data_IF_114965049368
#
_entry.id   IF_114965049368
#
_cell.length_a   1.000
_cell.length_b   1.000
_cell.length_c   1.000
_cell.angle_alpha   90.00
_cell.angle_beta   90.00
_cell.angle_gamma   90.00
#
_symmetry.space_group_name_H-M   'P 1'
#
loop_
_entity.id
_entity.type
_entity.pdbx_description
1 polymer ?
#
# COMPACT_ATOMS: atom_id res chain seq x y z
N UNK A 1 11.21 -4.64 25.69
CA UNK A 1 12.16 -4.33 24.93
C UNK A 1 12.29 -5.80 23.88
N UNK A 2 10.64 -5.63 23.65
CA UNK A 2 10.33 -6.68 23.16
C UNK A 2 9.19 -6.92 21.76
N UNK A 3 8.97 -5.37 21.28
CA UNK A 3 8.11 -5.46 20.37
C UNK A 3 8.79 -5.38 18.58
N UNK A 4 10.18 -4.76 18.40
CA UNK A 4 11.06 -3.88 17.48
C UNK A 4 10.41 -5.69 16.67
N UNK A 5 11.00 -6.31 17.09
CA UNK A 5 11.44 -7.74 16.09
C UNK A 5 10.34 -8.40 15.71
N UNK A 6 9.27 -8.08 15.95
CA UNK A 6 7.78 -8.21 14.84
C UNK A 6 7.32 -6.93 14.10
N UNK A 7 8.00 -6.12 14.40
CA UNK A 7 7.84 -5.09 13.31
C UNK A 7 8.30 -5.32 11.97
N UNK A 8 9.35 -5.42 12.44
CA UNK A 8 10.68 -6.15 11.18
C UNK A 8 9.78 -7.20 10.24
N UNK A 9 9.21 -8.28 10.92
CA UNK A 9 8.38 -9.17 10.44
C UNK A 9 7.47 -8.75 9.22
N UNK A 10 6.43 -7.82 9.68
CA UNK A 10 5.63 -7.84 8.56
C UNK A 10 5.86 -7.04 7.64
N UNK A 11 7.43 -5.77 8.01
CA UNK A 11 7.39 -5.14 6.88
C UNK A 11 8.96 -6.08 5.90
N UNK A 12 8.97 -7.41 6.59
CA UNK A 12 9.42 -8.18 5.86
C UNK A 12 9.43 -8.92 5.09
N UNK A 13 7.87 -9.35 4.98
CA UNK A 13 6.89 -9.92 5.10
C UNK A 13 6.15 -9.51 3.71
N UNK A 14 5.94 -8.10 3.72
CA UNK A 14 5.75 -7.43 2.89
C UNK A 14 6.52 -6.58 1.73
N UNK A 15 8.11 -6.94 2.54
CA UNK A 15 9.21 -6.59 1.61
C UNK A 15 9.89 -7.86 0.95
N UNK A 16 9.57 -9.02 1.11
CA UNK A 16 9.93 -10.57 0.52
C UNK A 16 9.18 -11.37 -0.60
N UNK A 17 8.29 -10.60 -0.38
CA UNK A 17 7.80 -10.18 -1.60
C UNK A 17 8.57 -10.06 -2.36
N UNK A 18 9.19 -11.01 -3.63
CA UNK A 18 10.49 -11.16 -3.78
C UNK A 18 9.15 -9.96 -5.27
N UNK A 19 10.06 -8.49 -5.21
CA UNK A 19 9.49 -7.55 -6.15
C UNK A 19 10.78 -8.20 -7.39
N UNK A 20 11.64 -8.64 -7.36
CA UNK A 20 12.57 -9.21 -8.33
C UNK A 20 11.65 -9.89 -9.30
N UNK A 21 10.19 -10.63 -8.54
CA UNK A 21 9.60 -11.53 -9.07
C UNK A 21 8.19 -11.16 -9.83
N UNK A 22 7.70 -10.20 -9.42
CA UNK A 22 6.57 -9.77 -10.27
C UNK A 22 6.80 -9.13 -11.57
N UNK A 23 6.43 -9.98 -12.53
CA UNK A 23 6.35 -10.17 -13.98
C UNK A 23 6.09 -8.67 -14.40
N UNK A 24 6.70 -7.99 -15.24
CA UNK A 24 5.54 -6.82 -15.81
C UNK A 24 4.11 -7.08 -16.24
N UNK A 25 3.34 -7.00 -15.24
CA UNK A 25 2.38 -7.89 -15.74
C UNK A 25 1.48 -6.75 -16.39
N UNK A 26 0.94 -6.22 -17.28
CA UNK A 26 0.13 -5.03 -17.97
C UNK A 26 -1.20 -5.60 -16.98
N UNK A 27 -1.87 -6.82 -16.64
CA UNK A 27 -2.86 -6.47 -16.27
C UNK A 27 -3.27 -6.01 -14.53
N UNK A 28 -1.69 -6.14 -14.02
CA UNK A 28 -1.39 -5.59 -12.48
C UNK A 28 -1.37 -3.62 -12.70
N UNK A 29 -0.99 -3.46 -13.48
CA UNK A 29 -1.31 -1.95 -14.20
C UNK A 29 -3.16 -1.35 -14.28
N UNK A 30 -3.45 -2.50 -15.52
CA UNK A 30 -4.95 -2.70 -15.28
C UNK A 30 -5.93 -2.50 -14.07
N UNK A 31 -5.47 -2.75 -13.07
CA UNK A 31 -6.52 -3.09 -11.76
C UNK A 31 -6.10 -1.73 -11.04
N UNK A 32 -5.54 -1.09 -11.47
CA UNK A 32 -5.10 0.28 -10.56
C UNK A 32 -5.28 1.70 -11.48
N UNK A 33 -5.53 1.30 -12.89
CA UNK A 33 -5.97 2.28 -13.78
C UNK A 33 -6.86 2.36 -13.68
N UNK A 34 -7.38 3.67 -13.68
CA UNK A 34 -9.36 4.09 -13.64
C UNK A 34 -10.31 3.27 -15.21
N UNK A 35 -9.37 3.54 -16.13
CA UNK A 35 -10.19 2.75 -17.54
C UNK A 35 -10.05 1.33 -17.74
N UNK A 36 -10.36 0.49 -16.70
CA UNK A 36 -11.02 -0.46 -16.96
C UNK A 36 -12.18 -0.64 -17.59
N UNK A 37 -12.03 -1.26 -19.11
CA UNK A 37 -13.10 -0.74 -20.33
C UNK A 37 -14.36 -1.91 -20.05
N UNK A 38 -14.55 -2.66 -18.92
CA UNK A 38 -15.90 -3.43 -19.01
C UNK A 38 -15.91 -3.62 -17.63
N UNK A 39 -17.20 -3.51 -17.49
CA UNK A 39 -17.87 -3.32 -16.09
C UNK A 39 -17.92 -4.45 -15.07
N UNK A 40 -17.88 -5.41 -15.40
CA UNK A 40 -17.10 -6.68 -14.95
C UNK A 40 -15.64 -6.83 -14.09
N UNK A 41 -14.69 -6.09 -15.11
CA UNK A 41 -14.23 -5.83 -14.78
C UNK A 41 -13.40 -4.49 -13.54
N UNK A 42 -14.42 -3.89 -14.15
CA UNK A 42 -14.65 -2.02 -13.14
C UNK A 42 -15.09 -2.72 -11.60
N UNK A 43 -15.92 -3.81 -11.66
CA UNK A 43 -16.39 -4.31 -10.07
C UNK A 43 -15.67 -5.15 -9.34
N UNK A 44 -14.57 -6.21 -10.21
CA UNK A 44 -13.79 -6.97 -9.24
C UNK A 44 -12.38 -6.12 -9.18
N UNK A 45 -12.36 -4.73 -9.69
CA UNK A 45 -11.05 -4.30 -9.65
C UNK A 45 -11.67 -3.11 -8.07
N UNK A 46 -12.83 -2.69 -7.90
CA UNK A 46 -13.43 -1.86 -7.11
C UNK A 46 -13.32 -2.68 -5.72
N UNK A 47 -13.74 -4.61 -5.89
CA UNK A 47 -13.80 -5.11 -4.50
C UNK A 47 -12.26 -5.32 -3.94
N UNK A 48 -11.85 -5.82 -5.52
CA UNK A 48 -10.15 -5.69 -4.85
C UNK A 48 -9.46 -4.35 -4.18
N UNK A 49 -9.59 -3.19 -4.29
CA UNK A 49 -9.22 -1.93 -3.99
C UNK A 49 -9.65 -1.57 -2.31
N UNK A 50 -11.19 -1.98 -2.17
CA UNK A 50 -11.99 -2.22 -0.91
C UNK A 50 -10.69 -2.89 -0.35
N UNK A 51 -11.16 -4.48 -0.14
CA UNK A 51 -10.18 -5.56 0.45
C UNK A 51 -8.59 -4.90 0.68
N UNK A 52 -7.82 -4.23 0.25
CA UNK A 52 -6.97 -3.67 0.47
C UNK A 52 -6.91 -2.37 1.15
N UNK A 53 -8.11 -1.58 1.22
CA UNK A 53 -8.32 -0.87 2.05
C UNK A 53 -8.47 -1.14 3.19
N UNK A 54 -9.50 -2.12 3.36
CA UNK A 54 -10.22 -3.02 4.95
C UNK A 54 -8.89 -3.88 5.05
N UNK A 55 -7.90 -4.29 4.50
CA UNK A 55 -6.62 -4.45 5.06
C UNK A 55 -5.57 -3.38 5.97
N UNK A 56 -5.40 -2.29 5.31
CA UNK A 56 -4.76 -1.21 5.46
C UNK A 56 -5.45 -0.74 6.86
N UNK A 57 -6.68 -0.28 6.49
CA UNK A 57 -7.55 -0.13 7.83
C UNK A 57 -7.31 -0.72 9.29
N UNK A 58 -7.82 -2.37 9.25
CA UNK A 58 -7.50 -3.39 10.39
C UNK A 58 -5.97 -2.94 10.69
N UNK A 59 -5.06 -3.18 9.78
CA UNK A 59 -3.67 -2.61 10.24
C UNK A 59 -3.38 -1.32 11.12
N UNK A 60 -3.81 -0.30 10.96
CA UNK A 60 -3.94 0.69 11.85
C UNK A 60 -4.80 0.22 12.64
N UNK A 61 -6.06 0.09 13.20
CA UNK A 61 -6.73 -0.18 13.99
C UNK A 61 -5.57 -1.00 15.28
N UNK A 62 -5.22 -2.29 14.49
CA UNK A 62 -4.29 -2.90 15.77
C UNK A 62 -3.18 -2.17 15.95
N UNK A 63 -2.58 -0.82 15.80
CA UNK A 63 -1.23 -0.39 15.91
C UNK A 63 -1.79 1.05 16.60
N UNK A 64 -3.02 1.30 16.39
CA UNK A 64 -3.51 3.08 17.14
C UNK A 64 -5.23 2.56 17.52
N UNK A 65 -5.63 1.82 18.51
CA UNK A 65 -6.74 1.48 18.56
C UNK A 65 -7.65 2.58 19.36
N UNK A 66 -7.00 3.62 19.68
CA UNK A 66 -7.37 5.00 19.96
C UNK A 66 -7.86 6.05 19.25
N UNK A 67 -7.54 6.17 18.11
CA UNK A 67 -8.24 6.27 16.90
C UNK A 67 -9.61 6.40 16.29
N UNK A 68 -10.40 6.93 16.28
CA UNK A 68 -12.03 7.28 15.92
C UNK A 68 -12.29 6.27 14.58
N UNK A 69 -12.99 6.04 14.44
CA UNK A 69 -13.46 4.92 13.48
C UNK A 69 -12.97 5.54 11.70
N UNK A 70 -13.53 7.09 11.62
CA UNK A 70 -13.41 8.23 10.93
C UNK A 70 -11.96 8.21 10.57
N UNK A 71 -10.82 8.59 11.21
CA UNK A 71 -9.84 8.66 11.54
C UNK A 71 -8.96 7.36 10.97
N UNK A 72 -9.45 6.00 10.86
CA UNK A 72 -8.50 5.16 10.40
C UNK A 72 -9.14 4.78 9.29
N UNK A 73 -10.31 5.20 8.68
CA UNK A 73 -10.74 5.47 7.53
C UNK A 73 -10.28 6.18 6.52
N UNK A 74 -10.03 7.54 6.54
CA UNK A 74 -9.36 8.30 6.39
C UNK A 74 -8.00 8.32 6.02
N UNK A 75 -6.98 7.30 7.18
CA UNK A 75 -5.63 7.39 6.71
C UNK A 75 -5.74 6.06 6.13
N UNK A 76 -6.27 4.91 6.00
CA UNK A 76 -6.53 4.05 5.14
C UNK A 76 -6.46 4.23 3.75
N UNK A 77 -7.53 5.31 3.79
CA UNK A 77 -7.97 5.38 2.19
C UNK A 77 -6.61 6.59 1.57
N UNK A 78 -5.74 7.12 2.21
CA UNK A 78 -5.06 8.26 1.86
C UNK A 78 -3.93 7.66 1.73
N UNK A 79 -3.20 6.46 2.78
CA UNK A 79 -2.41 5.45 2.19
C UNK A 79 -2.53 4.58 0.94
N UNK A 80 -3.68 4.05 0.54
CA UNK A 80 -4.03 3.44 -0.74
C UNK A 80 -3.99 4.10 -1.91
N UNK A 81 -4.36 5.30 -1.49
CA UNK A 81 -4.12 6.80 -2.71
C UNK A 81 -2.50 6.86 -2.68
N UNK A 82 -1.87 7.11 -1.80
CA UNK A 82 -0.31 7.41 -1.87
C UNK A 82 0.20 6.34 -2.72
N UNK A 83 -0.20 4.92 -2.34
CA UNK A 83 0.44 4.27 -3.19
C UNK A 83 -0.15 3.96 -4.23
N UNK A 84 -1.20 3.90 -5.15
CA UNK A 84 -1.84 3.82 -5.89
C UNK A 84 -0.91 4.84 -6.74
N UNK A 85 -1.20 6.36 -6.63
CA UNK A 85 0.12 7.38 -7.39
C UNK A 85 0.63 7.19 -7.87
N UNK A 86 1.99 6.10 -7.23
CA UNK A 86 3.32 5.70 -7.42
C UNK A 86 3.29 4.76 -8.11
N UNK A 87 1.94 3.97 -8.40
CA UNK A 87 2.37 2.73 -8.68
C UNK A 87 2.93 2.73 -10.54
N UNK A 88 2.30 3.44 -11.31
CA UNK A 88 2.85 3.51 -12.57
C UNK A 88 4.19 3.66 -12.63
N UNK A 89 4.97 4.77 -11.84
CA UNK A 89 6.21 5.19 -11.95
C UNK A 89 6.75 4.02 -11.69
N UNK A 90 6.99 3.48 -10.56
CA UNK A 90 7.65 2.22 -9.76
C UNK A 90 7.35 0.79 -10.86
N UNK A 91 6.41 0.47 -11.87
CA UNK A 91 6.14 0.02 -13.04
C UNK A 91 7.13 -0.32 -13.92
N UNK A 92 7.14 1.30 -14.41
CA UNK A 92 7.77 1.55 -16.05
C UNK A 92 9.30 1.65 -15.05
N UNK A 93 9.87 1.89 -13.95
CA UNK A 93 10.94 2.76 -13.56
C UNK A 93 12.34 1.39 -13.70
N UNK A 94 13.01 1.40 -14.67
CA UNK A 94 14.41 0.33 -14.66
C UNK A 94 14.76 0.56 -13.15
N UNK A 95 15.52 -1.47 -12.95
CA UNK A 95 15.72 -1.71 -11.44
C UNK A 95 16.00 -0.73 -10.62
N UNK A 96 17.22 -0.59 -10.70
CA UNK A 96 18.32 0.55 -9.47
C UNK A 96 17.29 1.84 -9.04
N UNK A 97 16.58 2.51 -10.61
CA UNK A 97 15.47 3.68 -10.19
C UNK A 97 14.22 3.38 -9.45
N UNK A 98 13.69 2.01 -9.45
CA UNK A 98 12.84 1.57 -8.90
C UNK A 98 13.05 1.48 -7.60
N UNK A 99 14.37 1.15 -6.92
CA UNK A 99 14.42 0.69 -5.45
C UNK A 99 14.73 2.35 -4.78
N UNK A 100 14.95 3.32 -5.84
CA UNK A 100 14.40 4.30 -5.47
C UNK A 100 13.50 5.52 -5.29
N UNK A 101 12.48 4.52 -5.88
CA UNK A 101 11.14 5.61 -6.29
C UNK A 101 10.64 4.63 -4.25
N UNK A 102 10.83 2.75 -4.14
CA UNK A 102 10.13 2.33 -2.71
C UNK A 102 10.47 2.56 -1.84
N UNK A 103 11.76 3.38 -1.64
CA UNK A 103 12.48 4.27 -0.73
C UNK A 103 11.77 5.13 -0.77
N UNK A 104 11.48 6.10 -1.77
CA UNK A 104 10.69 7.46 -1.50
C UNK A 104 8.95 7.23 -0.92
N UNK A 105 8.38 5.99 -1.29
CA UNK A 105 7.28 5.55 -0.97
C UNK A 105 6.98 5.07 0.37
N UNK A 106 8.41 4.58 0.75
CA UNK A 106 8.06 4.36 2.15
C UNK A 106 8.41 5.52 3.16
N UNK A 107 8.96 6.27 2.69
CA UNK A 107 9.36 7.66 3.42
C UNK A 107 8.47 8.13 3.30
N UNK A 108 7.09 8.40 2.53
CA UNK A 108 6.26 9.15 2.17
C UNK A 108 5.06 8.71 3.08
N UNK A 109 5.02 7.17 3.19
CA UNK A 109 3.99 6.22 3.57
C UNK A 109 4.24 6.52 5.73
N UNK A 110 5.62 6.19 6.35
CA UNK A 110 5.89 6.33 7.36
C UNK A 110 5.49 7.58 7.95
N UNK A 111 5.98 8.81 7.11
CA UNK A 111 6.02 9.77 7.49
C UNK A 111 4.95 10.79 7.28
N UNK A 112 3.63 10.17 6.54
CA UNK A 112 1.99 10.23 6.85
C UNK A 112 1.40 10.04 8.02
N UNK A 113 1.96 8.30 8.14
CA UNK A 113 1.42 7.80 9.46
C UNK A 113 1.99 7.90 10.49
N UNK A 114 3.20 8.40 10.76
CA UNK A 114 4.19 8.90 12.33
C UNK A 114 3.20 9.47 13.05
N UNK A 115 2.30 10.69 12.88
CA UNK A 115 1.41 10.92 13.48
C UNK A 115 0.52 10.52 13.97
N UNK A 116 -0.15 9.44 13.37
CA UNK A 116 -1.44 8.63 13.52
C UNK A 116 -1.36 7.79 14.27
N UNK A 117 0.20 6.60 14.14
CA UNK A 117 0.37 5.89 14.88
C UNK A 117 0.99 6.39 16.22
N UNK A 118 1.62 7.59 16.49
CA UNK A 118 1.84 7.72 17.82
C UNK A 118 3.09 7.67 18.01
N UNK A 119 4.24 7.19 17.00
CA UNK A 119 5.50 6.94 16.60
C UNK A 119 6.36 8.18 16.74
#
# INVERSE_FOLDING_TARGET
MYCITKQISLIKQVGQARFHQLPYHPALLLLFARNASSLQFSTAVHELQKEIQTRVERGIESRAPHLSATQRILSATISVHLFRALLPLLLQAPEAERELLVRELKTALYRYLEPVLGN
#
